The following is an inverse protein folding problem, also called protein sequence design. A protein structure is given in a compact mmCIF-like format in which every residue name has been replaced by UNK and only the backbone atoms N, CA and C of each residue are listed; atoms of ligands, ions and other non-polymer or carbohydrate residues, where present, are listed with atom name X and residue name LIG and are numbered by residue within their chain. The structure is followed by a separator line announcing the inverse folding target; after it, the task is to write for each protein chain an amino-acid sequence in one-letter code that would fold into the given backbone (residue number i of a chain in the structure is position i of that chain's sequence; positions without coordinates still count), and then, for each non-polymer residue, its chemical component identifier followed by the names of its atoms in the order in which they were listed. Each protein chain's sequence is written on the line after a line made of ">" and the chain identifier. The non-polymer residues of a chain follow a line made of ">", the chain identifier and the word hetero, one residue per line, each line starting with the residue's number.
data_IF_361439494910
#
_entry.id   IF_361439494910
#
_cell.length_a   1.000
_cell.length_b   1.000
_cell.length_c   1.000
_cell.angle_alpha   90.00
_cell.angle_beta   90.00
_cell.angle_gamma   90.00
#
_symmetry.space_group_name_H-M   'P 1'
#
loop_
_entity.id
_entity.type
_entity.pdbx_description
1 polymer ?
#
# COMPACT_ATOMS: atom_id res chain seq x y z
N UNK A 1 -30.06 -53.79 32.26
CA UNK A 1 -29.33 -53.19 31.20
C UNK A 1 -29.54 -51.67 30.96
N UNK A 2 -28.29 -51.27 31.29
CA UNK A 2 -28.19 -49.28 31.41
C UNK A 2 -28.21 -49.07 30.05
N UNK A 3 -29.17 -47.63 29.95
CA UNK A 3 -28.47 -46.63 29.05
C UNK A 3 -28.12 -45.17 29.07
N UNK A 4 -26.88 -45.57 29.16
CA UNK A 4 -26.22 -44.13 29.88
C UNK A 4 -26.70 -42.99 28.59
N UNK A 5 -26.98 -41.90 29.47
CA UNK A 5 -27.50 -40.97 29.24
C UNK A 5 -26.48 -40.00 28.81
N UNK A 6 -26.13 -39.80 27.27
CA UNK A 6 -24.75 -39.06 26.73
C UNK A 6 -24.65 -37.64 27.06
N UNK A 7 -23.61 -37.28 27.84
CA UNK A 7 -22.93 -36.25 28.35
C UNK A 7 -23.25 -34.94 26.92
N UNK A 8 -23.93 -33.62 26.87
CA UNK A 8 -24.36 -32.25 26.29
C UNK A 8 -22.49 -32.06 26.59
N UNK A 9 -21.40 -32.51 25.31
CA UNK A 9 -20.23 -31.14 25.57
C UNK A 9 -20.52 -29.79 24.85
N UNK A 10 -20.63 -28.81 26.15
CA UNK A 10 -20.75 -27.84 25.74
C UNK A 10 -19.32 -26.93 24.70
N UNK A 11 -19.49 -27.19 23.68
CA UNK A 11 -18.37 -26.67 22.38
C UNK A 11 -17.87 -25.54 23.34
N UNK A 12 -16.29 -25.35 23.62
CA UNK A 12 -16.15 -24.36 23.59
C UNK A 12 -15.97 -23.48 22.31
N UNK A 13 -16.82 -21.87 22.79
CA UNK A 13 -16.62 -21.26 21.52
C UNK A 13 -15.03 -20.54 21.66
N UNK A 14 -14.17 -21.27 20.91
CA UNK A 14 -12.87 -20.40 20.90
C UNK A 14 -13.48 -19.12 20.39
N UNK A 15 -12.96 -17.87 20.69
CA UNK A 15 -12.88 -16.59 20.93
C UNK A 15 -11.73 -16.01 19.76
N UNK A 16 -11.89 -16.47 18.70
CA UNK A 16 -10.47 -15.86 17.40
C UNK A 16 -10.61 -14.47 17.37
N UNK A 17 -10.35 -13.85 18.45
CA UNK A 17 -9.70 -12.33 18.69
C UNK A 17 -9.08 -11.60 17.49
N UNK A 18 -8.16 -12.55 17.40
CA UNK A 18 -7.65 -12.40 16.03
C UNK A 18 -8.30 -12.04 14.47
N UNK A 19 -9.07 -12.22 14.20
CA UNK A 19 -10.00 -12.52 13.26
C UNK A 19 -10.71 -10.98 12.74
N UNK A 20 -9.37 -9.88 12.19
CA UNK A 20 -9.98 -9.37 10.93
C UNK A 20 -10.87 -8.29 11.01
N UNK A 21 -10.84 -7.35 11.99
CA UNK A 21 -11.62 -6.31 11.96
C UNK A 21 -11.18 -5.22 10.86
N UNK A 22 -9.60 -5.17 11.02
CA UNK A 22 -8.94 -3.83 10.37
C UNK A 22 -8.94 -3.87 8.99
N UNK A 23 -9.32 -5.05 8.60
CA UNK A 23 -9.25 -5.08 6.54
C UNK A 23 -10.43 -4.37 5.80
N UNK A 24 -11.50 -4.23 6.65
CA UNK A 24 -12.83 -3.62 6.22
C UNK A 24 -12.61 -2.39 6.52
N UNK A 25 -11.56 -1.87 8.16
CA UNK A 25 -11.66 -0.32 8.05
C UNK A 25 -10.57 0.31 7.33
N UNK A 26 -9.49 -0.85 7.04
CA UNK A 26 -8.28 -0.17 6.29
C UNK A 26 -8.74 0.10 4.90
N UNK A 27 -9.95 -0.96 4.27
CA UNK A 27 -10.39 -0.98 3.02
C UNK A 27 -10.99 0.40 2.40
N UNK A 28 -12.24 1.28 3.89
CA UNK A 28 -12.94 2.11 3.50
C UNK A 28 -12.29 3.49 3.65
N UNK A 29 -10.87 3.09 4.85
CA UNK A 29 -9.95 4.30 4.99
C UNK A 29 -8.81 4.28 3.58
N UNK A 30 -8.44 3.28 3.25
CA UNK A 30 -8.20 3.53 1.67
C UNK A 30 -8.86 4.44 0.33
N UNK A 31 -10.44 3.85 0.81
CA UNK A 31 -11.37 4.20 -0.29
C UNK A 31 -11.63 5.56 0.19
N UNK A 32 -11.61 6.54 1.58
CA UNK A 32 -11.49 7.60 1.84
C UNK A 32 -10.30 8.43 0.65
N UNK A 33 -8.71 8.01 1.66
CA UNK A 33 -7.87 8.82 0.73
C UNK A 33 -7.90 8.77 -0.69
N UNK A 34 -8.18 7.83 -1.27
CA UNK A 34 -8.15 7.78 -3.12
C UNK A 34 -9.17 8.75 -3.69
N UNK A 35 -10.84 8.94 -2.56
CA UNK A 35 -11.27 10.15 -3.26
C UNK A 35 -11.10 11.57 -2.83
N UNK A 36 -10.21 11.73 -1.75
CA UNK A 36 -9.24 12.76 -1.12
C UNK A 36 -8.35 13.01 -2.59
N UNK A 37 -7.34 12.49 -2.87
CA UNK A 37 -6.52 12.80 -3.61
C UNK A 37 -6.44 12.87 -5.27
N UNK A 38 -8.12 12.57 -5.64
CA UNK A 38 -8.67 12.43 -6.34
C UNK A 38 -8.92 14.09 -7.14
N UNK A 39 -9.48 14.60 -6.10
CA UNK A 39 -10.13 16.34 -5.90
C UNK A 39 -9.07 17.05 -5.81
N UNK A 40 -7.52 16.54 -5.98
CA UNK A 40 -6.81 17.94 -5.67
C UNK A 40 -6.43 18.13 -7.02
N UNK A 41 -5.47 19.16 -7.17
CA UNK A 41 -4.32 19.79 -8.12
C UNK A 41 -3.08 18.46 -7.95
N UNK A 42 -2.42 18.75 -9.13
CA UNK A 42 -1.58 18.05 -9.56
C UNK A 42 -0.14 18.25 -8.80
N UNK A 43 -0.09 19.20 -7.78
CA UNK A 43 0.81 19.99 -7.66
C UNK A 43 1.32 19.57 -6.09
N UNK A 44 2.46 19.12 -5.73
CA UNK A 44 3.04 18.35 -5.07
C UNK A 44 2.79 18.55 -3.33
N UNK A 45 2.67 19.67 -3.10
CA UNK A 45 2.27 20.64 -1.72
C UNK A 45 1.02 20.10 -1.92
N UNK A 46 0.22 20.69 -2.70
CA UNK A 46 -1.62 20.36 -2.58
C UNK A 46 -1.33 18.56 -1.92
N UNK A 47 -0.94 18.42 -2.67
CA UNK A 47 -0.94 16.39 -2.60
C UNK A 47 -0.68 15.63 -1.47
N UNK A 48 0.66 16.82 -1.14
CA UNK A 48 1.66 15.72 0.20
C UNK A 48 0.78 16.54 1.52
N UNK A 49 0.42 17.96 1.51
CA UNK A 49 -0.57 18.83 2.71
C UNK A 49 -1.78 18.29 2.66
N UNK A 50 -2.42 17.68 1.97
CA UNK A 50 -3.76 16.69 2.20
C UNK A 50 -3.35 15.49 2.79
N UNK A 51 -2.71 14.84 2.23
CA UNK A 51 -2.16 13.34 3.11
C UNK A 51 -1.48 13.39 4.22
N UNK A 52 -0.80 14.52 4.95
CA UNK A 52 -0.31 14.99 5.74
C UNK A 52 -1.66 15.48 6.91
N UNK A 53 -2.67 15.94 6.06
CA UNK A 53 -4.00 16.42 7.18
C UNK A 53 -4.54 15.37 7.66
N UNK A 54 -4.64 14.15 6.60
CA UNK A 54 -5.28 12.93 6.36
C UNK A 54 -4.71 12.16 7.45
N UNK A 55 -3.30 11.74 7.33
CA UNK A 55 -2.59 11.35 8.26
C UNK A 55 -2.49 11.15 10.10
N UNK A 56 -2.72 12.99 10.16
CA UNK A 56 -2.43 13.71 11.80
C UNK A 56 -3.84 13.26 12.36
N UNK A 57 -4.64 12.50 11.65
CA UNK A 57 -6.01 12.27 12.72
C UNK A 57 -5.75 10.44 13.52
N UNK A 58 -4.71 9.92 12.60
CA UNK A 58 -4.44 8.32 13.17
C UNK A 58 -3.51 8.41 14.31
N UNK A 59 -3.30 7.26 15.14
CA UNK A 59 -2.38 7.38 16.48
C UNK A 59 -1.96 6.60 15.53
N UNK A 60 -1.37 5.47 14.41
CA UNK A 60 -0.25 4.67 13.89
C UNK A 60 -0.16 5.36 12.53
N UNK A 61 0.78 5.52 12.08
CA UNK A 61 1.02 5.60 10.30
C UNK A 61 0.21 4.64 9.51
N UNK A 62 -1.26 5.09 8.91
CA UNK A 62 -1.84 3.60 8.59
C UNK A 62 -1.42 3.21 7.27
N UNK A 63 -0.15 2.49 7.41
CA UNK A 63 0.62 1.81 5.89
C UNK A 63 -0.42 0.51 5.54
N UNK A 64 -1.47 0.12 5.60
CA UNK A 64 -2.40 -1.07 4.79
C UNK A 64 -3.09 -0.02 4.02
N UNK A 65 -4.02 1.21 5.10
CA UNK A 65 -4.26 1.80 4.18
C UNK A 65 -4.19 2.47 2.58
N UNK A 66 -2.47 2.98 3.04
CA UNK A 66 -1.73 3.34 1.84
C UNK A 66 -2.11 2.37 0.97
N UNK A 67 -1.44 1.33 1.09
CA UNK A 67 -0.79 0.28 0.42
C UNK A 67 -1.81 -0.54 -0.31
N UNK A 68 -3.27 -0.13 0.56
CA UNK A 68 -4.40 -0.79 -0.03
C UNK A 68 -4.83 0.51 -1.52
N UNK A 69 -5.00 1.94 -1.43
CA UNK A 69 -4.78 3.36 -1.90
C UNK A 69 -4.20 2.79 -3.29
N UNK A 70 -2.82 2.53 -2.97
CA UNK A 70 -1.89 2.42 -4.54
C UNK A 70 -2.12 1.40 -5.33
N UNK A 71 -3.00 0.05 -4.51
CA UNK A 71 -3.37 -1.00 -4.94
C UNK A 71 -4.46 -0.59 -6.15
N UNK A 72 -5.63 0.29 -5.32
CA UNK A 72 -6.93 1.18 -6.01
C UNK A 72 -5.76 1.72 -7.04
N UNK A 73 -5.25 2.83 -7.21
CA UNK A 73 -4.94 3.78 -8.12
C UNK A 73 -4.67 3.28 -9.20
N UNK A 74 -3.66 1.93 -8.87
CA UNK A 74 -3.10 1.25 -9.79
C UNK A 74 -3.84 0.01 -10.79
N UNK A 75 -5.17 0.00 -10.42
CA UNK A 75 -6.25 -0.93 -11.23
C UNK A 75 -6.90 0.09 -11.89
N UNK A 76 -6.92 1.84 -11.36
CA UNK A 76 -7.59 2.20 -12.04
C UNK A 76 -6.90 2.55 -13.22
N UNK A 77 -5.75 2.79 -13.51
CA UNK A 77 -4.39 3.63 -14.16
C UNK A 77 -4.16 4.97 -13.68
N UNK A 78 -4.53 5.19 -12.73
CA UNK A 78 -4.24 7.04 -12.20
C UNK A 78 -2.85 7.10 -11.88
N UNK A 79 -2.19 6.59 -12.99
CA UNK A 79 -0.73 6.72 -12.46
C UNK A 79 0.47 7.46 -11.89
N UNK A 80 0.08 8.87 -11.99
CA UNK A 80 0.38 10.27 -11.42
C UNK A 80 -0.27 10.00 -10.01
N UNK A 81 -0.72 9.55 -9.86
CA UNK A 81 -1.58 9.35 -8.16
C UNK A 81 -1.06 8.75 -7.30
N UNK A 82 -0.40 7.35 -8.29
CA UNK A 82 0.22 6.24 -7.75
C UNK A 82 1.55 6.41 -7.29
N UNK A 83 2.09 7.43 -8.21
CA UNK A 83 3.22 8.13 -8.12
C UNK A 83 3.32 9.49 -6.75
N UNK A 84 2.38 10.03 -6.95
CA UNK A 84 2.30 10.95 -5.68
C UNK A 84 2.65 10.79 -3.93
N UNK A 85 1.15 9.59 -4.15
CA UNK A 85 0.87 8.63 -2.89
C UNK A 85 2.36 7.56 -2.44
N UNK A 86 2.77 6.89 -3.64
CA UNK A 86 3.90 6.23 -3.53
C UNK A 86 5.35 7.13 -2.49
N UNK A 87 5.36 8.26 -3.31
CA UNK A 87 6.89 9.36 -2.97
C UNK A 87 6.40 9.85 -1.70
N UNK A 88 5.28 10.28 -1.48
CA UNK A 88 4.79 10.67 0.17
C UNK A 88 5.09 9.43 1.18
N UNK A 89 4.40 8.15 0.92
CA UNK A 89 4.58 7.27 1.58
C UNK A 89 6.47 6.93 2.13
N UNK A 90 7.09 7.49 1.18
CA UNK A 90 8.42 7.44 1.56
C UNK A 90 9.18 7.65 2.07
N UNK A 91 9.10 9.25 1.44
CA UNK A 91 9.25 10.98 2.33
C UNK A 91 8.66 10.63 4.03
N UNK A 92 8.06 9.66 4.51
CA UNK A 92 7.13 9.77 5.61
C UNK A 92 8.68 8.71 6.13
N UNK A 93 9.40 8.13 5.91
CA UNK A 93 10.01 6.77 6.31
C UNK A 93 9.03 5.22 6.25
N UNK A 94 8.00 5.33 5.04
CA UNK A 94 7.16 4.22 5.43
C UNK A 94 6.60 3.28 4.13
N UNK A 95 6.91 2.65 3.96
CA UNK A 95 6.65 1.95 2.60
C UNK A 95 7.82 1.73 2.00
N UNK A 96 9.09 1.95 2.72
CA UNK A 96 10.38 1.46 1.54
C UNK A 96 10.76 0.25 1.30
N UNK A 97 9.62 -0.53 0.43
CA UNK A 97 9.62 -2.14 0.45
C UNK A 97 9.68 -2.53 -1.40
N UNK A 98 10.16 -3.85 -1.72
CA UNK A 98 10.24 -4.22 -2.97
C UNK A 98 9.27 -3.49 -3.80
N UNK A 99 7.90 -3.97 -2.65
CA UNK A 99 6.78 -3.83 -3.68
C UNK A 99 5.72 -2.63 -3.83
N UNK A 100 6.24 -1.40 -2.98
CA UNK A 100 6.20 -0.20 -3.39
C UNK A 100 7.20 0.43 -4.34
N UNK A 101 8.61 -0.16 -4.81
CA UNK A 101 9.28 0.53 -5.45
C UNK A 101 8.84 -0.05 -6.68
N UNK A 102 8.26 -1.04 -6.86
CA UNK A 102 7.88 -1.99 -8.13
C UNK A 102 6.48 -1.02 -9.07
N UNK A 103 5.88 -1.08 -7.38
CA UNK A 103 4.42 0.43 -7.93
C UNK A 103 5.18 1.06 -8.71
N UNK A 104 6.38 1.84 -7.66
CA UNK A 104 6.45 3.01 -8.75
C UNK A 104 7.41 2.66 -10.03
N UNK A 105 8.29 1.98 -10.35
CA UNK A 105 8.80 2.14 -11.21
C UNK A 105 7.37 1.45 -12.73
N UNK A 106 6.80 0.68 -12.42
CA UNK A 106 5.78 0.97 -13.27
C UNK A 106 4.76 1.71 -13.61
N UNK A 107 4.87 2.40 -12.39
CA UNK A 107 3.60 3.65 -12.81
C UNK A 107 4.35 5.11 -13.27
N UNK A 108 5.90 5.19 -12.99
CA UNK A 108 6.79 6.31 -14.14
C UNK A 108 6.61 5.33 -15.51
N UNK A 109 6.69 4.01 -15.64
CA UNK A 109 7.17 3.35 -17.15
C UNK A 109 5.49 4.27 -17.76
N UNK A 110 4.58 3.78 -17.19
CA UNK A 110 2.82 4.09 -17.49
C UNK A 110 2.56 5.38 -17.94
N UNK A 111 3.58 6.51 -16.92
CA UNK A 111 3.63 7.99 -17.18
C UNK A 111 4.24 8.08 -18.06
N UNK A 112 5.15 7.47 -19.21
CA UNK A 112 6.09 8.25 -20.23
C UNK A 112 7.34 8.88 -19.33
N UNK A 113 7.81 7.92 -18.11
CA UNK A 113 9.04 8.97 -17.24
C UNK A 113 10.27 8.06 -16.95
N UNK A 114 10.45 7.46 -18.48
CA UNK A 114 11.27 6.26 -18.19
C UNK A 114 12.95 7.14 -17.28
N UNK A 115 13.50 8.11 -17.69
CA UNK A 115 14.37 8.69 -17.15
C UNK A 115 14.09 8.97 -15.72
N UNK A 116 13.15 9.07 -15.22
CA UNK A 116 12.93 9.26 -13.35
C UNK A 116 12.64 8.20 -13.16
N UNK A 117 12.49 7.19 -14.28
CA UNK A 117 12.43 5.37 -13.65
C UNK A 117 14.07 4.87 -13.39
N UNK A 118 14.51 5.28 -14.13
CA UNK A 118 15.95 4.99 -14.43
C UNK A 118 17.20 5.56 -13.46
N UNK A 119 16.76 7.01 -13.22
CA UNK A 119 17.02 7.15 -11.44
C UNK A 119 16.82 6.89 -10.49
N UNK A 120 15.63 6.68 -10.17
CA UNK A 120 15.03 5.38 -9.07
C UNK A 120 15.79 4.27 -9.04
N UNK A 121 15.65 3.47 -10.16
CA UNK A 121 16.36 1.93 -10.12
C UNK A 121 17.78 2.42 -9.67
N UNK A 122 18.44 3.15 -10.13
CA UNK A 122 19.93 3.34 -9.79
C UNK A 122 20.02 3.66 -8.11
N UNK A 123 19.42 4.34 -7.45
CA UNK A 123 18.88 4.35 -5.96
C UNK A 123 18.76 3.12 -5.39
N UNK A 124 17.55 2.21 -5.88
CA UNK A 124 17.22 1.37 -5.31
C UNK A 124 18.28 0.13 -5.31
N UNK A 125 18.86 0.02 -6.36
CA UNK A 125 20.39 -0.67 -6.59
C UNK A 125 21.46 -0.65 -5.49
N UNK A 126 21.78 0.46 -5.54
CA UNK A 126 22.79 1.26 -4.43
C UNK A 126 22.26 1.35 -2.91
N UNK A 127 20.98 1.29 -2.70
CA UNK A 127 20.85 1.39 -1.24
C UNK A 127 20.41 -0.37 -0.61
N UNK A 128 20.12 -0.97 -1.71
CA UNK A 128 19.09 -2.43 -1.61
C UNK A 128 19.81 -3.44 -2.31
N UNK A 129 20.62 -3.71 -3.36
CA UNK A 129 21.40 -4.35 -4.21
C UNK A 129 21.26 -5.81 -4.06
N UNK A 130 20.95 -6.30 -2.58
CA UNK A 130 21.02 -7.77 -1.50
C UNK A 130 19.10 -7.88 -1.74
N UNK A 131 18.26 -7.07 -1.69
CA UNK A 131 17.22 -7.38 -1.53
C UNK A 131 16.20 -7.44 -2.87
N UNK A 132 16.93 -7.10 -3.60
CA UNK A 132 16.19 -6.65 -5.06
C UNK A 132 15.34 -8.21 -5.01
N UNK A 133 14.38 -8.58 -5.86
CA UNK A 133 13.86 -9.19 -6.02
C UNK A 133 14.08 -9.48 -7.66
N UNK A 134 13.94 -10.65 -8.13
CA UNK A 134 13.89 -10.73 -9.58
C UNK A 134 13.06 -10.37 -10.46
N UNK A 135 11.73 -9.94 -9.72
CA UNK A 135 10.69 -9.48 -10.60
C UNK A 135 10.88 -8.13 -10.72
N UNK A 136 11.21 -7.06 -10.14
CA UNK A 136 11.69 -5.77 -9.70
C UNK A 136 12.95 -5.27 -11.14
N UNK A 137 13.57 -6.53 -10.66
CA UNK A 137 15.20 -6.15 -11.78
C UNK A 137 14.08 -6.71 -13.49
N UNK A 138 13.42 -7.78 -13.45
CA UNK A 138 12.47 -7.84 -14.83
C UNK A 138 12.06 -6.69 -15.70
N UNK A 139 11.34 -5.86 -14.42
CA UNK A 139 10.52 -4.72 -14.63
C UNK A 139 11.56 -4.19 -15.15
N UNK A 140 12.63 -3.55 -15.06
CA UNK A 140 13.87 -2.44 -14.72
C UNK A 140 14.12 -3.12 -16.11
N UNK A 141 14.37 -4.25 -16.64
CA UNK A 141 14.93 -4.88 -18.41
C UNK A 141 13.61 -3.88 -19.26
N UNK A 142 12.63 -4.60 -18.84
CA UNK A 142 11.37 -4.25 -19.73
C UNK A 142 11.03 -3.00 -19.70
N UNK A 143 11.33 -2.19 -19.14
CA UNK A 143 11.70 -0.64 -19.47
C UNK A 143 11.62 0.09 -20.71
#
# INVERSE_FOLDING_TARGET
>A
MEKKKGKKTTGKKEHHLWKSRDSAQSGQKALALVRTVYKLPNEKEAVYGALDKWTAWETEFPVIAVSKALKILRKRGHWVRAIQVAKWMISKGQGATMGTYDTLLLAFDMDKRVDVAESSWNMIIHAHIRSVSKRLFSRMISL
#
